data_IF_489358965776
#
_entry.id   IF_489358965776
#
_cell.length_a   1.000
_cell.length_b   1.000
_cell.length_c   1.000
_cell.angle_alpha   90.00
_cell.angle_beta   90.00
_cell.angle_gamma   90.00
#
_symmetry.space_group_name_H-M   'P 1'
#
loop_
_entity.id
_entity.type
_entity.pdbx_description
1 polymer ?
#
# COMPACT_ATOMS: atom_id res chain seq x y z
N UNK A 1 -55.92 0.13 0.31
CA UNK A 1 -55.07 0.65 -0.53
C UNK A 1 -53.83 1.70 -0.09
N UNK A 2 -52.64 0.81 0.66
CA UNK A 2 -51.94 1.63 1.51
C UNK A 2 -50.65 0.68 1.27
N UNK A 3 -49.63 1.35 0.91
CA UNK A 3 -48.30 1.15 1.15
C UNK A 3 -47.66 2.98 0.17
N UNK A 4 -47.38 3.33 0.96
CA UNK A 4 -45.95 3.59 1.73
C UNK A 4 -44.78 3.93 1.29
N UNK A 5 -44.91 5.59 0.73
CA UNK A 5 -43.78 6.51 0.32
C UNK A 5 -43.11 6.61 1.30
N UNK A 6 -42.57 5.64 2.12
CA UNK A 6 -41.63 6.02 3.45
C UNK A 6 -40.12 6.41 2.65
N UNK A 7 -39.59 7.48 3.15
CA UNK A 7 -38.60 7.57 3.30
C UNK A 7 -37.77 7.23 1.92
N UNK A 8 -37.38 7.89 0.85
CA UNK A 8 -36.16 8.43 0.14
C UNK A 8 -35.39 9.61 0.97
N UNK A 9 -34.52 9.18 1.81
CA UNK A 9 -33.48 9.66 2.79
C UNK A 9 -32.98 10.59 2.35
N UNK A 10 -33.17 12.03 1.94
CA UNK A 10 -32.45 12.86 0.66
C UNK A 10 -31.76 13.53 2.17
N UNK A 11 -30.24 13.19 2.48
CA UNK A 11 -29.23 13.90 2.71
C UNK A 11 -29.21 15.58 1.93
N UNK A 12 -30.20 16.22 2.43
CA UNK A 12 -29.86 17.30 2.21
C UNK A 12 -28.55 17.93 2.72
N UNK A 13 -27.71 17.66 2.24
CA UNK A 13 -26.55 17.91 1.84
C UNK A 13 -26.44 19.83 1.78
N UNK A 14 -26.23 21.02 2.74
CA UNK A 14 -26.55 21.96 2.81
C UNK A 14 -25.26 22.51 1.72
N UNK A 15 -25.47 22.70 0.74
CA UNK A 15 -24.78 23.63 0.13
C UNK A 15 -24.15 24.80 0.10
N UNK A 16 -23.10 24.87 0.88
CA UNK A 16 -22.40 26.03 0.73
C UNK A 16 -21.84 26.86 -0.28
N UNK A 17 -22.03 27.77 -1.08
CA UNK A 17 -21.61 28.14 -2.01
C UNK A 17 -20.30 28.82 -2.15
N UNK A 18 -19.75 29.20 -0.93
CA UNK A 18 -18.43 29.22 -0.43
C UNK A 18 -17.51 28.25 -0.08
N UNK A 19 -17.69 26.77 0.22
CA UNK A 19 -16.87 25.93 0.28
C UNK A 19 -16.58 25.47 -1.03
N UNK A 20 -15.59 25.40 -1.37
CA UNK A 20 -14.68 25.55 -2.45
C UNK A 20 -13.68 24.55 -2.41
N UNK A 21 -13.90 23.39 -3.05
CA UNK A 21 -12.56 21.78 -2.65
C UNK A 21 -13.14 20.54 -1.80
N UNK A 22 -11.67 20.06 -1.36
CA UNK A 22 -11.98 18.95 -0.78
C UNK A 22 -12.01 19.31 1.05
N UNK A 23 -12.93 19.77 1.46
CA UNK A 23 -12.60 20.54 3.05
C UNK A 23 -13.47 19.18 3.68
N UNK A 24 -14.28 18.69 3.18
CA UNK A 24 -15.33 18.27 4.13
C UNK A 24 -15.97 17.22 3.55
N UNK A 25 -16.37 15.78 4.48
CA UNK A 25 -17.13 15.09 3.99
C UNK A 25 -16.25 13.79 3.79
N UNK A 26 -17.16 12.49 3.55
CA UNK A 26 -15.99 11.09 3.82
C UNK A 26 -16.18 10.60 2.55
N UNK A 27 -14.77 9.97 2.62
CA UNK A 27 -13.94 8.99 1.66
C UNK A 27 -14.46 7.28 1.81
N UNK A 28 -15.55 6.47 0.73
CA UNK A 28 -15.36 5.20 1.05
C UNK A 28 -14.19 4.50 0.28
N UNK A 29 -13.35 3.59 0.50
CA UNK A 29 -12.18 2.66 -0.07
C UNK A 29 -13.24 1.47 -0.33
N UNK A 30 -12.47 0.94 -1.17
CA UNK A 30 -12.55 -0.70 -1.55
C UNK A 30 -12.64 -1.34 -1.00
N UNK A 31 -12.23 -1.33 0.25
CA UNK A 31 -12.61 -2.38 1.74
C UNK A 31 -13.93 -1.98 2.63
N UNK A 32 -14.45 -1.15 2.22
CA UNK A 32 -15.67 -0.17 2.70
C UNK A 32 -14.81 0.35 4.11
N UNK A 33 -13.53 0.73 4.18
CA UNK A 33 -12.65 2.02 4.91
C UNK A 33 -13.97 3.17 5.27
N UNK A 34 -14.22 3.91 5.80
CA UNK A 34 -14.05 5.44 5.78
C UNK A 34 -13.56 6.16 5.83
N UNK A 35 -12.87 6.92 5.09
CA UNK A 35 -11.83 8.17 5.78
C UNK A 35 -12.38 9.72 5.47
N UNK A 36 -12.00 10.09 6.70
CA UNK A 36 -12.82 11.76 6.18
C UNK A 36 -11.84 12.07 5.14
N UNK A 37 -12.95 13.28 4.42
CA UNK A 37 -11.41 13.75 3.39
C UNK A 37 -10.84 14.44 3.39
N UNK A 38 -10.81 15.43 4.68
CA UNK A 38 -9.45 16.15 5.16
C UNK A 38 -8.43 15.55 5.45
N UNK A 39 -8.90 14.34 5.81
CA UNK A 39 -7.53 13.08 6.41
C UNK A 39 -6.87 12.32 5.34
N UNK A 40 -7.45 12.43 3.90
CA UNK A 40 -6.70 11.66 2.77
C UNK A 40 -5.81 12.14 2.58
N UNK A 41 -4.44 11.29 2.50
CA UNK A 41 -3.04 11.04 1.77
C UNK A 41 -2.72 11.62 0.29
N UNK A 42 -1.56 12.13 0.05
CA UNK A 42 -1.20 12.18 -1.12
C UNK A 42 -1.37 11.12 -2.18
N UNK A 43 -1.69 9.84 -1.22
CA UNK A 43 -1.79 8.51 -2.07
C UNK A 43 -3.23 8.39 -2.29
N UNK A 44 -3.91 8.72 -1.31
CA UNK A 44 -5.28 8.61 -1.99
C UNK A 44 -6.06 9.54 -2.73
N UNK A 45 -5.41 10.63 -2.84
CA UNK A 45 -5.86 11.49 -4.12
C UNK A 45 -5.36 11.14 -5.10
N UNK A 46 -4.15 10.74 -5.49
CA UNK A 46 -3.64 10.21 -6.30
C UNK A 46 -4.62 8.97 -6.99
N UNK A 47 -4.83 8.28 -6.54
CA UNK A 47 -5.49 7.09 -6.68
C UNK A 47 -6.83 7.70 -6.84
N UNK A 48 -7.34 8.53 -6.38
CA UNK A 48 -8.98 9.35 -6.49
C UNK A 48 -8.84 9.31 -7.95
N UNK A 49 -7.81 10.31 -8.35
CA UNK A 49 -7.43 11.14 -9.49
C UNK A 49 -7.42 10.04 -10.90
N UNK A 50 -6.79 9.26 -10.35
CA UNK A 50 -6.84 8.09 -11.59
C UNK A 50 -7.72 7.33 -11.87
N UNK A 51 -8.61 6.78 -10.66
CA UNK A 51 -9.95 6.55 -10.78
C UNK A 51 -11.09 7.16 -11.98
N UNK A 52 -11.07 8.66 -11.21
CA UNK A 52 -11.65 10.00 -11.90
C UNK A 52 -11.17 9.45 -13.62
N UNK A 53 -9.86 9.73 -13.75
CA UNK A 53 -9.71 9.63 -15.20
C UNK A 53 -9.86 8.55 -16.08
N UNK A 54 -9.82 7.55 -15.11
CA UNK A 54 -10.36 5.99 -15.98
C UNK A 54 -11.29 6.38 -16.14
N UNK A 55 -12.65 6.64 -15.80
CA UNK A 55 -14.10 6.96 -15.23
C UNK A 55 -14.50 7.33 -16.45
N UNK A 56 -13.70 8.54 -16.97
CA UNK A 56 -14.10 9.84 -18.17
C UNK A 56 -13.71 9.29 -19.22
N UNK A 57 -13.02 8.46 -19.44
CA UNK A 57 -12.68 7.89 -20.81
C UNK A 57 -13.13 6.94 -21.05
N UNK A 58 -13.81 6.09 -20.31
CA UNK A 58 -14.73 4.50 -20.42
C UNK A 58 -16.13 5.25 -20.51
N UNK A 59 -16.63 6.20 -19.80
CA UNK A 59 -17.98 6.61 -19.94
C UNK A 59 -18.14 7.23 -21.97
N UNK A 60 -19.58 7.06 -22.23
CA UNK A 60 -20.00 7.04 -22.87
C UNK A 60 -21.26 8.12 -23.31
N UNK A 61 -21.27 9.10 -22.17
CA UNK A 61 -22.06 10.17 -22.15
C UNK A 61 -21.17 11.51 -21.83
N UNK A 62 -20.96 12.67 -22.56
CA UNK A 62 -20.42 13.45 -22.73
C UNK A 62 -20.70 14.04 -21.22
N UNK A 63 -21.72 14.23 -20.53
CA UNK A 63 -21.90 14.78 -19.24
C UNK A 63 -21.36 14.17 -18.00
N UNK A 64 -21.34 13.05 -18.17
CA UNK A 64 -20.51 12.08 -17.31
C UNK A 64 -18.85 12.31 -17.25
N UNK A 65 -18.40 12.68 -18.70
CA UNK A 65 -16.93 12.85 -18.94
C UNK A 65 -17.09 14.29 -18.35
N UNK A 66 -17.44 15.29 -18.62
CA UNK A 66 -17.54 16.35 -17.97
C UNK A 66 -17.26 16.28 -16.42
N UNK A 67 -18.59 15.73 -15.82
CA UNK A 67 -18.40 15.40 -14.08
C UNK A 67 -16.53 14.64 -13.80
N UNK A 68 -16.29 13.65 -14.64
CA UNK A 68 -15.22 12.91 -14.08
C UNK A 68 -13.75 13.70 -14.53
N UNK A 69 -14.03 14.45 -15.46
CA UNK A 69 -12.75 15.72 -15.57
C UNK A 69 -12.74 16.52 -14.50
N UNK A 70 -13.78 17.32 -14.21
CA UNK A 70 -14.03 18.29 -12.94
C UNK A 70 -13.59 17.67 -11.66
N UNK A 71 -14.34 16.60 -11.76
CA UNK A 71 -13.10 16.00 -10.14
C UNK A 71 -11.65 15.86 -10.52
N UNK A 72 -11.29 15.26 -11.72
CA UNK A 72 -9.93 15.29 -11.80
C UNK A 72 -9.12 16.36 -11.40
N UNK A 73 -10.07 17.98 -12.00
CA UNK A 73 -9.50 18.96 -11.73
C UNK A 73 -9.14 19.49 -10.55
N UNK A 74 -10.19 19.19 -9.59
CA UNK A 74 -10.76 19.29 -8.54
C UNK A 74 -9.19 18.38 -7.60
N UNK A 75 -9.09 17.19 -7.76
CA UNK A 75 -7.65 16.59 -7.42
C UNK A 75 -6.66 17.11 -7.27
N UNK A 76 -6.13 16.99 -8.76
CA UNK A 76 -4.92 18.03 -9.10
C UNK A 76 -4.60 18.94 -8.44
N UNK A 77 -6.28 20.21 -8.47
CA UNK A 77 -5.83 21.53 -7.50
C UNK A 77 -5.35 20.98 -5.87
N UNK A 78 -5.40 19.96 -5.23
CA UNK A 78 -5.83 19.56 -4.04
C UNK A 78 -4.64 19.44 -3.82
N UNK A 79 -4.07 18.39 -4.77
CA UNK A 79 -2.50 17.58 -5.09
C UNK A 79 -1.49 19.07 -4.71
N UNK A 80 -1.97 19.93 -5.97
CA UNK A 80 -1.13 20.99 -5.71
C UNK A 80 -1.16 21.96 -4.61
N UNK A 81 -2.27 22.23 -3.86
CA UNK A 81 -2.46 23.00 -2.63
C UNK A 81 -1.68 22.33 -1.90
N UNK A 82 -1.62 21.27 -1.43
CA UNK A 82 -0.88 20.05 -0.44
C UNK A 82 0.49 19.99 -0.83
N UNK A 83 1.04 20.24 -1.95
CA UNK A 83 2.37 19.98 -2.16
C UNK A 83 2.58 18.43 -2.12
N UNK A 84 3.98 18.49 -3.22
CA UNK A 84 4.73 17.63 -2.35
C UNK A 84 5.61 17.74 -1.23
N UNK A 85 4.59 17.75 0.46
CA UNK A 85 5.21 18.05 1.32
C UNK A 85 5.91 16.51 1.42
N UNK A 86 7.42 16.43 1.19
CA UNK A 86 7.82 15.62 1.30
C UNK A 86 7.44 14.86 2.34
N UNK A 87 7.25 13.19 2.16
CA UNK A 87 7.05 12.35 3.06
C UNK A 87 8.14 12.52 4.40
N UNK A 88 7.96 12.88 5.20
CA UNK A 88 8.75 13.06 6.55
C UNK A 88 7.72 11.52 7.13
N UNK A 89 8.24 10.59 7.44
CA UNK A 89 7.84 9.52 7.10
C UNK A 89 6.56 9.02 7.49
N UNK A 90 5.74 8.54 6.83
CA UNK A 90 4.11 8.10 7.24
C UNK A 90 4.73 7.24 8.36
N UNK A 91 5.00 7.58 9.38
CA UNK A 91 4.99 6.39 10.90
C UNK A 91 3.62 5.71 10.58
N UNK A 92 3.10 4.82 10.00
CA UNK A 92 1.80 3.87 9.81
C UNK A 92 1.58 3.70 11.71
N UNK A 93 1.27 3.93 12.57
CA UNK A 93 0.97 3.95 13.81
C UNK A 93 -0.59 3.30 13.31
N UNK A 94 -0.70 2.47 12.17
CA UNK A 94 -1.83 1.49 12.70
C UNK A 94 -2.15 0.58 14.29
N UNK A 95 -3.43 1.09 14.97
CA UNK A 95 -3.14 0.30 16.21
C UNK A 95 -3.37 -1.08 16.49
N UNK A 96 -3.39 -1.55 15.39
CA UNK A 96 -3.54 -3.20 14.99
C UNK A 96 -1.99 -3.92 14.79
N UNK A 97 -1.89 -3.34 16.14
CA UNK A 97 -0.26 -4.29 16.23
C UNK A 97 0.19 -5.01 15.60
N UNK A 98 1.55 -4.53 14.99
CA UNK A 98 2.80 -5.27 14.24
C UNK A 98 2.38 -6.33 14.96
N UNK A 99 2.08 -7.66 14.59
CA UNK A 99 1.73 -8.73 14.85
C UNK A 99 3.10 -9.47 15.02
N UNK A 100 3.96 -9.66 15.84
CA UNK A 100 5.17 -10.03 15.93
C UNK A 100 5.36 -11.27 14.57
N UNK A 101 5.97 -11.12 14.33
CA UNK A 101 6.09 -11.89 12.36
C UNK A 101 6.35 -13.40 13.59
N UNK A 102 5.41 -14.28 12.56
CA UNK A 102 5.46 -15.75 13.65
C UNK A 102 7.04 -16.11 13.41
N UNK A 103 7.75 -16.96 13.59
CA UNK A 103 8.70 -17.75 13.48
C UNK A 103 9.76 -17.58 13.47
N UNK A 104 11.04 -18.25 13.99
CA UNK A 104 12.14 -18.18 14.45
C UNK A 104 13.25 -17.62 13.45
N UNK A 105 13.63 -16.74 13.24
CA UNK A 105 14.72 -15.86 12.41
C UNK A 105 15.86 -15.97 13.07
N UNK A 106 17.10 -16.45 11.27
CA UNK A 106 18.42 -16.65 12.01
C UNK A 106 19.24 -15.49 10.82
N UNK A 107 20.05 -15.42 11.16
CA UNK A 107 21.05 -13.98 11.12
C UNK A 107 22.31 -15.01 10.04
N UNK A 108 22.34 -14.22 8.43
CA UNK A 108 22.75 -14.79 7.52
C UNK A 108 23.51 -13.84 7.06
N UNK A 109 25.09 -14.48 6.43
CA UNK A 109 25.93 -13.66 5.87
C UNK A 109 25.86 -14.09 3.91
N UNK A 110 25.58 -13.07 3.35
CA UNK A 110 25.50 -13.25 1.79
C UNK A 110 26.51 -13.77 0.94
N UNK A 111 26.71 -14.16 -0.10
CA UNK A 111 28.09 -13.93 -0.94
C UNK A 111 28.42 -13.03 -0.83
N UNK A 112 27.70 -11.36 -0.81
CA UNK A 112 28.73 -10.29 -1.11
C UNK A 112 29.05 -9.98 0.42
N UNK A 113 28.91 -10.45 1.50
CA UNK A 113 29.51 -10.21 2.79
C UNK A 113 28.23 -9.92 3.60
N UNK A 114 27.27 -8.86 3.18
CA UNK A 114 26.23 -8.59 3.77
C UNK A 114 25.41 -9.38 4.56
N UNK A 115 25.70 -8.94 6.21
CA UNK A 115 24.56 -9.66 6.91
C UNK A 115 23.10 -9.43 6.94
N UNK A 116 22.47 -10.31 7.06
CA UNK A 116 20.40 -9.87 6.51
C UNK A 116 20.05 -11.37 7.32
N UNK A 117 18.76 -10.64 7.97
CA UNK A 117 17.78 -11.85 8.68
C UNK A 117 16.79 -12.39 8.00
N UNK A 118 17.16 -13.97 7.90
CA UNK A 118 16.05 -14.55 7.04
C UNK A 118 14.98 -15.62 7.87
N UNK A 119 13.55 -15.58 8.00
CA UNK A 119 12.95 -16.67 8.44
C UNK A 119 13.53 -17.90 8.15
N UNK A 120 13.40 -18.89 9.02
CA UNK A 120 13.60 -20.49 8.71
C UNK A 120 12.87 -21.24 7.90
N UNK A 121 11.19 -20.82 7.97
CA UNK A 121 10.21 -21.39 7.30
C UNK A 121 10.65 -20.95 5.78
N UNK A 122 11.24 -19.75 5.38
CA UNK A 122 11.37 -19.32 4.06
C UNK A 122 12.62 -19.72 3.80
N UNK A 123 13.71 -20.03 4.11
CA UNK A 123 14.83 -20.93 3.70
C UNK A 123 14.55 -22.34 3.47
N UNK A 124 14.03 -22.50 4.24
CA UNK A 124 13.76 -24.35 3.92
C UNK A 124 12.46 -24.26 2.62
N UNK A 125 11.64 -23.42 2.05
CA UNK A 125 11.05 -23.17 0.72
C UNK A 125 11.62 -22.93 -0.04
N UNK A 126 13.47 -22.92 0.27
CA UNK A 126 14.22 -22.15 -0.98
C UNK A 126 13.85 -20.93 -0.89
N UNK A 127 13.48 -19.90 -0.23
CA UNK A 127 13.98 -18.78 -0.82
C UNK A 127 14.95 -18.01 0.99
N UNK A 128 14.85 -16.89 0.67
CA UNK A 128 15.52 -15.54 1.03
C UNK A 128 17.45 -16.49 1.41
N UNK A 129 17.96 -16.82 0.08
CA UNK A 129 19.26 -17.23 0.08
C UNK A 129 20.37 -15.97 0.14
N UNK A 130 19.59 -14.83 -0.33
CA UNK A 130 20.57 -13.71 -0.63
C UNK A 130 19.80 -12.16 0.10
N UNK A 131 20.80 -11.50 0.33
CA UNK A 131 20.05 -10.31 1.14
C UNK A 131 19.19 -9.18 0.12
N UNK A 132 19.09 -9.34 -1.24
CA UNK A 132 18.54 -9.05 -2.32
C UNK A 132 18.04 -9.44 -3.07
N UNK A 133 17.38 -8.67 -4.41
CA UNK A 133 16.89 -9.46 -5.50
C UNK A 133 17.45 -9.39 -6.81
N UNK A 134 18.34 -8.63 -6.93
CA UNK A 134 19.51 -8.46 -7.70
C UNK A 134 20.59 -9.79 -7.09
N UNK A 135 21.47 -9.86 -5.97
CA UNK A 135 22.26 -11.00 -5.84
C UNK A 135 21.37 -12.72 -6.11
N UNK A 136 20.24 -12.43 -5.44
CA UNK A 136 19.21 -13.70 -5.62
C UNK A 136 19.65 -13.91 -7.02
N UNK A 137 18.94 -13.36 -8.17
CA UNK A 137 19.30 -13.36 -9.80
C UNK A 137 20.91 -13.35 -9.91
N UNK A 138 21.51 -12.98 -9.75
CA UNK A 138 22.56 -13.08 -9.91
C UNK A 138 23.61 -14.76 -9.64
N UNK A 139 22.75 -15.27 -8.24
CA UNK A 139 23.17 -16.72 -8.22
C UNK A 139 23.03 -17.47 -8.90
N UNK A 140 21.29 -17.44 -9.54
CA UNK A 140 20.62 -18.37 -10.32
C UNK A 140 21.13 -18.59 -11.69
N UNK A 141 21.91 -16.95 -11.72
CA UNK A 141 22.86 -17.39 -13.27
C UNK A 141 23.99 -17.72 -13.49
N UNK A 142 24.72 -17.11 -12.26
CA UNK A 142 26.44 -17.76 -12.61
C UNK A 142 26.79 -18.72 -11.44
N UNK A 143 25.86 -19.34 -10.47
CA UNK A 143 25.57 -20.28 -9.46
C UNK A 143 26.76 -19.91 -8.45
N UNK A 144 26.67 -18.75 -7.32
CA UNK A 144 27.32 -18.32 -6.58
C UNK A 144 27.55 -18.89 -5.11
N UNK A 145 28.30 -18.95 -4.46
CA UNK A 145 28.01 -19.43 -2.97
C UNK A 145 26.76 -19.29 -1.99
N UNK A 146 26.03 -20.28 -1.24
CA UNK A 146 25.53 -20.27 -0.21
C UNK A 146 25.52 -19.15 0.58
N UNK A 147 24.55 -18.47 1.11
CA UNK A 147 25.01 -17.92 2.17
C UNK A 147 25.12 -19.09 3.45
N UNK A 148 26.06 -18.35 4.98
CA UNK A 148 26.20 -18.98 5.34
C UNK A 148 25.56 -18.62 6.94
N UNK A 149 25.30 -18.77 8.00
CA UNK A 149 24.78 -18.38 9.59
C UNK A 149 26.04 -17.30 10.27
N UNK A 150 25.75 -16.23 10.49
CA UNK A 150 27.15 -15.08 10.90
C UNK A 150 27.47 -15.58 11.58
N UNK A 151 27.20 -16.70 13.12
CA UNK A 151 27.90 -16.45 14.22
C UNK A 151 28.25 -17.86 14.07
N UNK A 152 27.79 -18.48 13.43
CA UNK A 152 28.69 -20.05 14.03
C UNK A 152 29.05 -20.67 12.19
N UNK A 153 29.28 -19.85 11.05
CA UNK A 153 29.65 -20.25 10.20
C UNK A 153 28.67 -21.43 9.21
N UNK A 154 27.58 -22.16 10.02
CA UNK A 154 27.27 -23.21 9.34
C UNK A 154 26.21 -23.02 7.95
N UNK A 155 26.57 -24.11 7.58
CA UNK A 155 25.85 -23.65 6.57
C UNK A 155 24.14 -23.79 6.81
N UNK A 156 23.44 -23.45 5.45
CA UNK A 156 21.95 -23.46 5.39
C UNK A 156 21.54 -24.95 6.16
N UNK A 157 21.53 -25.43 5.51
CA UNK A 157 21.27 -27.28 5.53
C UNK A 157 21.75 -27.59 7.03
N UNK A 158 22.59 -27.27 7.66
CA UNK A 158 22.99 -27.23 8.69
C UNK A 158 22.43 -26.64 10.19
N UNK A 159 21.76 -25.47 9.68
CA UNK A 159 20.89 -24.43 10.17
C UNK A 159 19.77 -25.28 10.13
N UNK A 160 18.94 -25.86 9.53
CA UNK A 160 17.92 -26.20 8.85
C UNK A 160 17.57 -27.47 9.52
N UNK A 161 18.72 -28.95 9.74
CA UNK A 161 18.65 -29.98 10.30
C UNK A 161 18.43 -29.66 12.11
N UNK A 162 19.28 -28.45 12.15
CA UNK A 162 19.28 -28.67 13.52
C UNK A 162 18.06 -27.40 14.10
N UNK A 163 17.10 -27.73 13.74
CA UNK A 163 15.54 -26.48 14.15
C UNK A 163 14.44 -27.84 14.06
N UNK A 164 14.77 -29.01 13.39
CA UNK A 164 13.56 -30.35 13.26
C UNK A 164 14.37 -30.61 14.51
#
# INVERSE_FOLDING_TARGET
>A
MGQGTESCGGYEVEYDPYEDGLAHGEWMTSDGEVIAVSSMTPTHLKGARRAAHRASKTASFTCDIWKWEQWVEIFDAELDRRGDSAVEGAVYNSPLAVKETRGTKVTLVCWCGTKYTARIADLSRGWARSCCKSHAATKREYGRKEPVEAGTGRSIKQVLRGQL
#
